data_IF_219812529663
#
_entry.id   IF_219812529663
#
_cell.length_a   1.000
_cell.length_b   1.000
_cell.length_c   1.000
_cell.angle_alpha   90.00
_cell.angle_beta   90.00
_cell.angle_gamma   90.00
#
_symmetry.space_group_name_H-M   'P 1'
#
loop_
_entity.id
_entity.type
_entity.pdbx_description
1 polymer ?
#
# COMPACT_ATOMS: atom_id res chain seq x y z
N UNK A 1 -17.73 -63.02 27.66
CA UNK A 1 -18.32 -61.79 27.43
C UNK A 1 -17.22 -60.84 27.24
N UNK A 2 -16.81 -60.32 26.79
CA UNK A 2 -16.03 -58.57 26.04
C UNK A 2 -17.31 -57.96 25.00
N UNK A 3 -16.90 -56.74 26.50
CA UNK A 3 -18.10 -55.54 26.02
C UNK A 3 -17.14 -54.76 25.28
N UNK A 4 -17.21 -54.59 24.03
CA UNK A 4 -16.69 -52.87 23.06
C UNK A 4 -16.86 -52.15 22.80
N UNK A 5 -16.57 -51.18 24.03
CA UNK A 5 -16.85 -49.77 23.91
C UNK A 5 -16.05 -49.05 22.79
N UNK A 6 -17.53 -48.66 21.71
CA UNK A 6 -16.80 -47.97 20.57
C UNK A 6 -16.63 -46.22 20.82
N UNK A 7 -15.86 -45.91 20.94
CA UNK A 7 -15.21 -44.42 21.37
C UNK A 7 -15.39 -43.48 20.04
N UNK A 8 -16.71 -43.27 19.63
CA UNK A 8 -16.96 -41.94 18.78
C UNK A 8 -16.14 -40.60 18.66
N UNK A 9 -15.33 -40.35 18.07
CA UNK A 9 -14.80 -39.24 17.55
C UNK A 9 -15.75 -38.03 17.06
N UNK A 10 -15.99 -37.10 17.94
CA UNK A 10 -16.85 -36.26 17.67
C UNK A 10 -15.95 -35.09 16.24
N UNK A 11 -16.32 -35.08 15.12
CA UNK A 11 -15.40 -33.98 14.34
C UNK A 11 -15.96 -32.93 14.25
N UNK A 12 -15.59 -31.93 15.34
CA UNK A 12 -15.97 -30.54 14.75
C UNK A 12 -15.60 -29.49 13.96
N UNK A 13 -16.02 -29.24 12.99
CA UNK A 13 -15.75 -28.70 11.77
C UNK A 13 -15.91 -27.09 12.49
N UNK A 14 -14.68 -26.43 12.37
CA UNK A 14 -14.85 -24.84 12.16
C UNK A 14 -15.16 -24.38 10.86
N UNK A 15 -16.77 -23.80 10.88
CA UNK A 15 -17.39 -22.80 9.69
C UNK A 15 -16.34 -21.70 10.30
N UNK A 16 -15.22 -21.23 9.22
CA UNK A 16 -15.25 -19.92 9.55
C UNK A 16 -15.93 -19.02 8.57
N UNK A 17 -16.79 -18.19 9.05
CA UNK A 17 -17.90 -17.77 8.47
C UNK A 17 -16.68 -16.27 7.33
N UNK A 18 -17.99 -17.15 6.16
CA UNK A 18 -17.32 -16.48 4.51
C UNK A 18 -17.95 -15.02 4.78
N UNK A 19 -18.49 -14.87 5.39
CA UNK A 19 -19.10 -13.07 5.25
C UNK A 19 -18.12 -12.13 5.74
N UNK A 20 -16.42 -11.78 5.93
CA UNK A 20 -15.97 -10.83 6.23
C UNK A 20 -15.46 -10.65 3.99
N UNK A 21 -15.17 -11.39 4.15
CA UNK A 21 -14.71 -10.93 2.54
C UNK A 21 -15.32 -10.18 1.79
N UNK A 22 -16.60 -10.44 1.86
CA UNK A 22 -17.92 -9.57 0.70
C UNK A 22 -18.05 -8.19 1.20
N UNK A 23 -18.00 -7.84 2.56
CA UNK A 23 -17.96 -6.51 3.33
C UNK A 23 -16.67 -5.80 2.70
N UNK A 24 -15.49 -5.78 2.99
CA UNK A 24 -14.32 -5.12 2.69
C UNK A 24 -14.52 -4.31 1.49
N UNK A 25 -14.72 -5.35 0.02
CA UNK A 25 -14.64 -4.93 -0.76
C UNK A 25 -15.93 -4.09 -1.64
N UNK A 26 -17.08 -4.01 -1.06
CA UNK A 26 -18.11 -2.87 -1.18
C UNK A 26 -17.36 -1.60 -0.94
N UNK A 27 -16.54 -1.65 1.06
CA UNK A 27 -16.65 -0.36 1.35
C UNK A 27 -16.02 0.79 0.69
N UNK A 28 -14.46 -0.41 0.22
CA UNK A 28 -13.70 0.42 -1.16
C UNK A 28 -14.25 1.15 -2.53
N UNK A 29 -15.32 1.11 -2.85
CA UNK A 29 -16.56 1.01 -3.50
C UNK A 29 -16.89 2.92 -3.27
N UNK A 30 -16.83 3.55 -2.39
CA UNK A 30 -17.24 4.56 -1.51
C UNK A 30 -16.55 5.12 -1.33
N UNK A 31 -15.16 5.92 -1.52
CA UNK A 31 -14.01 6.66 -1.31
C UNK A 31 -14.79 7.57 0.03
N UNK A 32 -16.09 7.95 -0.31
CA UNK A 32 -16.73 9.32 0.44
C UNK A 32 -16.82 8.53 1.86
N UNK A 33 -16.92 7.67 2.38
CA UNK A 33 -17.25 6.96 3.65
C UNK A 33 -16.19 7.00 4.61
N UNK A 34 -14.94 6.59 3.89
CA UNK A 34 -13.63 6.19 4.61
C UNK A 34 -13.17 7.61 5.07
N UNK A 35 -13.86 8.13 6.24
CA UNK A 35 -13.06 9.29 7.02
C UNK A 35 -12.86 8.95 8.49
N UNK A 36 -12.47 7.41 8.86
CA UNK A 36 -12.15 7.41 10.08
C UNK A 36 -10.25 8.30 10.23
N UNK A 37 -10.60 8.70 11.45
CA UNK A 37 -9.32 9.19 11.83
C UNK A 37 -8.30 8.54 11.89
N UNK A 38 -7.35 8.25 12.17
CA UNK A 38 -6.42 7.87 12.64
C UNK A 38 -5.78 7.83 13.65
N UNK A 39 -5.09 6.83 14.67
CA UNK A 39 -4.40 7.54 15.84
C UNK A 39 -3.21 8.14 15.73
N UNK A 40 -2.39 9.04 16.52
CA UNK A 40 -1.45 9.84 17.06
C UNK A 40 -0.52 8.90 16.30
N UNK A 41 -0.17 7.91 16.47
CA UNK A 41 1.07 6.40 16.38
C UNK A 41 0.18 5.36 15.80
N UNK A 42 0.30 5.09 14.52
CA UNK A 42 0.80 3.64 13.91
C UNK A 42 1.15 2.63 13.53
N UNK A 43 1.34 1.50 13.81
CA UNK A 43 2.22 0.82 12.84
C UNK A 43 1.30 0.41 11.56
N UNK A 44 2.38 -0.12 10.47
CA UNK A 44 1.64 -0.94 9.04
C UNK A 44 2.27 -2.19 9.08
N UNK A 45 2.02 -3.67 9.06
CA UNK A 45 2.92 -4.59 8.40
C UNK A 45 2.53 -4.89 7.03
N UNK A 46 3.46 -4.64 5.94
CA UNK A 46 3.58 -5.32 4.64
C UNK A 46 4.07 -6.36 4.61
N UNK A 47 3.08 -7.33 4.23
CA UNK A 47 3.95 -8.95 3.92
C UNK A 47 4.03 -8.39 2.62
N UNK A 48 5.32 -9.01 1.52
CA UNK A 48 5.01 -9.00 0.27
C UNK A 48 6.14 -10.07 -0.14
N UNK A 49 5.84 -10.19 -1.86
CA UNK A 49 6.82 -11.46 -2.43
C UNK A 49 8.02 -11.23 -1.68
N UNK A 50 8.81 -10.16 -1.39
CA UNK A 50 10.10 -10.09 -1.47
C UNK A 50 10.51 -10.52 0.40
N UNK A 51 9.41 -10.13 1.19
CA UNK A 51 9.63 -10.33 2.63
C UNK A 51 8.83 -9.18 3.14
N UNK A 52 8.83 -9.22 4.64
CA UNK A 52 7.96 -7.84 5.45
C UNK A 52 8.79 -7.05 5.90
N UNK A 53 8.02 -6.06 5.83
CA UNK A 53 8.43 -4.69 6.19
C UNK A 53 7.33 -3.64 7.15
N UNK A 54 7.56 -3.18 8.16
CA UNK A 54 7.11 -2.45 9.09
C UNK A 54 6.98 -0.70 8.77
N UNK A 55 5.84 -0.19 8.78
CA UNK A 55 5.65 1.01 8.34
C UNK A 55 5.38 1.66 10.02
N UNK A 56 5.68 2.78 10.55
CA UNK A 56 5.29 3.33 11.73
C UNK A 56 4.67 4.63 11.29
N UNK A 57 3.43 4.95 11.29
CA UNK A 57 2.72 6.54 10.63
C UNK A 57 2.83 7.52 12.22
N UNK A 58 3.20 8.50 12.02
CA UNK A 58 3.13 9.64 12.88
C UNK A 58 1.59 10.23 12.33
N UNK A 59 0.62 10.86 12.74
CA UNK A 59 -0.79 11.44 12.45
C UNK A 59 -0.32 12.94 12.47
N UNK A 60 0.68 13.56 13.28
CA UNK A 60 0.99 14.83 13.26
C UNK A 60 1.73 15.21 12.18
N UNK A 61 2.94 14.61 11.47
CA UNK A 61 3.86 15.01 10.31
C UNK A 61 3.11 14.82 9.09
N UNK A 62 1.99 14.76 8.90
CA UNK A 62 0.60 14.55 7.97
C UNK A 62 -0.58 14.28 7.66
N UNK A 63 -1.18 14.97 8.66
CA UNK A 63 -2.66 14.68 9.12
C UNK A 63 -3.56 13.99 8.09
N UNK A 64 -3.83 14.12 6.99
CA UNK A 64 -4.58 13.68 5.67
C UNK A 64 -4.23 13.05 4.98
N UNK A 65 -3.06 12.97 4.85
CA UNK A 65 -2.25 11.70 4.48
C UNK A 65 -2.53 10.40 5.31
N UNK A 66 -2.12 10.98 6.18
CA UNK A 66 -2.23 9.46 7.85
C UNK A 66 -3.55 9.10 7.45
N UNK A 67 -4.86 9.61 7.54
CA UNK A 67 -5.98 9.80 7.83
C UNK A 67 -6.73 8.39 6.68
N UNK A 68 -6.10 9.01 5.64
CA UNK A 68 -5.84 8.53 3.88
C UNK A 68 -5.31 7.20 3.71
N UNK A 69 -4.18 6.85 4.37
CA UNK A 69 -3.22 5.76 4.71
C UNK A 69 -4.24 4.82 5.53
N UNK A 70 -4.35 4.93 6.69
CA UNK A 70 -4.68 4.46 7.59
C UNK A 70 -6.20 3.67 6.94
N UNK A 71 -6.81 4.76 6.42
CA UNK A 71 -8.27 3.94 5.74
C UNK A 71 -8.03 3.39 5.42
N UNK A 72 -7.18 3.44 3.90
CA UNK A 72 -7.07 2.47 2.71
C UNK A 72 -6.46 1.25 3.13
N UNK A 73 -5.46 1.14 4.17
CA UNK A 73 -4.56 0.27 4.71
C UNK A 73 -6.03 -1.17 5.60
N UNK A 74 -6.74 -0.36 6.75
CA UNK A 74 -7.93 -1.14 6.98
C UNK A 74 -8.78 -1.43 6.47
N UNK A 75 -9.11 -1.26 5.33
CA UNK A 75 -9.97 -1.75 4.13
C UNK A 75 -9.32 -2.56 3.05
N UNK A 76 -8.13 -2.86 2.95
CA UNK A 76 -7.24 -3.82 2.22
C UNK A 76 -6.98 -3.21 0.52
N UNK A 77 -6.98 -1.91 0.75
CA UNK A 77 -6.56 -1.55 -0.48
C UNK A 77 -5.88 -1.70 -1.37
N UNK A 78 -4.54 -1.92 -0.27
CA UNK A 78 -2.98 -2.33 -1.26
C UNK A 78 -2.76 -3.58 -1.14
N UNK A 79 -3.87 -5.15 -0.90
CA UNK A 79 -3.25 -6.28 -1.07
C UNK A 79 -3.32 -6.42 -2.61
N UNK A 80 -2.53 -7.26 -2.70
CA UNK A 80 -2.33 -7.70 -4.23
C UNK A 80 -1.73 -6.41 -5.28
N UNK A 81 -1.19 -5.51 -4.92
CA UNK A 81 -0.77 -3.91 -5.31
C UNK A 81 0.57 -3.98 -5.64
N UNK A 82 0.97 -3.97 -6.46
CA UNK A 82 2.36 -3.95 -7.43
C UNK A 82 3.82 -2.75 -6.77
N UNK A 83 4.64 -2.84 -6.86
CA UNK A 83 5.90 -1.62 -6.99
C UNK A 83 6.04 -1.89 -8.18
N UNK A 84 5.42 -0.81 -8.67
CA UNK A 84 5.32 -0.82 -10.33
C UNK A 84 6.80 0.16 -10.61
N UNK A 85 7.09 1.15 -9.86
CA UNK A 85 8.32 1.99 -10.30
C UNK A 85 9.19 1.93 -9.16
N UNK A 86 9.77 1.30 -9.43
CA UNK A 86 11.65 1.57 -8.40
C UNK A 86 13.06 1.92 -9.06
N UNK A 87 13.17 2.98 -8.76
CA UNK A 87 14.22 3.87 -9.02
C UNK A 87 15.62 3.66 -7.87
N UNK A 88 16.21 3.18 -8.40
CA UNK A 88 17.95 3.27 -7.53
C UNK A 88 18.23 3.99 -6.81
N UNK A 89 18.60 3.91 -5.94
CA UNK A 89 19.01 5.74 -5.27
C UNK A 89 18.12 6.87 -5.44
N UNK A 90 17.10 6.54 -5.90
CA UNK A 90 15.61 7.72 -5.13
C UNK A 90 15.02 6.98 -4.50
N UNK A 91 13.58 6.24 -4.97
CA UNK A 91 12.51 6.10 -3.81
C UNK A 91 11.70 4.17 -4.79
N UNK A 92 11.27 3.92 -4.33
CA UNK A 92 10.47 2.82 -3.88
C UNK A 92 8.70 3.57 -4.41
N UNK A 93 7.69 2.92 -5.38
CA UNK A 93 6.64 3.86 -5.79
C UNK A 93 5.62 2.69 -5.88
N UNK A 94 4.26 2.93 -5.45
CA UNK A 94 3.16 1.52 -5.39
C UNK A 94 1.91 2.31 -4.91
N UNK A 95 0.69 1.68 -4.75
CA UNK A 95 -0.49 2.11 -4.33
C UNK A 95 -1.76 2.40 -5.62
N UNK A 96 -1.20 2.06 -6.84
CA UNK A 96 -2.15 1.58 -7.43
C UNK A 96 -3.69 0.24 -7.80
N UNK A 97 -4.41 0.36 -7.04
CA UNK A 97 -4.79 -1.38 -6.51
C UNK A 97 -5.13 -1.28 -8.37
N UNK A 98 -4.83 -3.49 -8.24
CA UNK A 98 -4.97 -4.33 -9.08
C UNK A 98 -6.09 -4.50 -9.85
N UNK A 99 -6.94 -3.79 -8.92
CA UNK A 99 -8.72 -3.43 -9.60
C UNK A 99 -8.46 -2.60 -10.45
N UNK A 100 -8.88 -2.59 -11.43
CA UNK A 100 -8.98 -0.87 -12.79
C UNK A 100 -10.13 -0.29 -12.40
N UNK A 101 -11.51 -1.25 -11.75
CA UNK A 101 -12.94 -0.28 -11.27
C UNK A 101 -12.28 0.30 -9.70
N UNK A 102 -11.24 -0.35 -8.64
CA UNK A 102 -11.22 0.78 -7.65
C UNK A 102 -10.29 1.65 -8.09
N UNK A 103 -9.76 1.61 -9.13
CA UNK A 103 -8.57 2.23 -9.46
C UNK A 103 -8.95 3.85 -9.78
N UNK A 104 -10.05 3.52 -10.87
CA UNK A 104 -10.48 4.75 -11.63
C UNK A 104 -11.82 5.98 -10.42
N UNK A 105 -12.07 5.04 -9.11
CA UNK A 105 -12.53 5.27 -8.25
C UNK A 105 -11.77 6.26 -7.18
N UNK A 106 -10.70 5.50 -7.17
CA UNK A 106 -9.81 6.23 -5.75
C UNK A 106 -9.24 7.54 -6.84
N UNK A 107 -8.21 7.23 -8.44
CA UNK A 107 -8.10 8.33 -8.92
C UNK A 107 -8.64 9.54 -8.34
N UNK A 108 -9.86 9.79 -8.58
CA UNK A 108 -10.97 10.92 -8.51
C UNK A 108 -10.97 11.37 -6.79
N UNK A 109 -10.26 10.59 -5.75
CA UNK A 109 -10.87 10.67 -4.86
C UNK A 109 -9.41 11.83 -4.06
N UNK A 110 -9.11 12.61 -4.22
CA UNK A 110 -7.83 13.57 -4.04
C UNK A 110 -7.99 14.11 -2.26
N UNK A 111 -6.74 14.44 -1.75
CA UNK A 111 -7.05 15.21 -0.71
C UNK A 111 -6.13 16.27 -0.99
N UNK A 112 -6.47 17.19 -0.26
CA UNK A 112 -5.12 18.79 -0.37
C UNK A 112 -4.10 18.04 0.48
N UNK A 113 -3.46 19.28 0.06
CA UNK A 113 -1.86 18.85 0.34
C UNK A 113 -2.05 18.98 2.37
N UNK A 114 -0.95 18.41 3.00
CA UNK A 114 -0.39 19.00 3.84
C UNK A 114 0.69 19.56 4.12
N UNK A 115 1.12 20.54 4.92
CA UNK A 115 2.58 21.39 5.44
C UNK A 115 3.66 20.01 5.63
N UNK A 116 4.83 20.49 4.63
CA UNK A 116 5.86 19.58 5.03
C UNK A 116 6.43 19.43 6.21
N UNK A 117 6.14 19.00 7.21
CA UNK A 117 6.87 19.08 8.62
C UNK A 117 8.24 18.19 9.11
N UNK A 118 8.45 16.97 8.08
CA UNK A 118 9.15 16.28 8.28
C UNK A 118 9.80 16.49 7.09
N UNK A 119 11.53 16.15 6.63
CA UNK A 119 12.13 15.90 5.74
C UNK A 119 11.97 14.95 4.78
N UNK A 120 12.02 14.28 3.59
CA UNK A 120 12.37 12.70 3.07
C UNK A 120 13.69 12.25 2.59
N UNK A 121 13.96 11.40 4.40
CA UNK A 121 14.86 11.24 4.33
C UNK A 121 15.03 9.49 3.84
N UNK A 122 15.91 8.88 3.81
CA UNK A 122 15.61 7.39 4.01
C UNK A 122 15.28 6.59 4.26
N UNK A 123 14.22 5.93 3.89
CA UNK A 123 12.73 4.92 4.61
C UNK A 123 11.69 5.62 5.13
N UNK A 124 11.80 6.97 4.43
CA UNK A 124 10.30 7.84 4.89
C UNK A 124 9.30 7.65 3.87
N UNK A 125 8.17 7.71 4.17
CA UNK A 125 6.96 7.17 3.33
C UNK A 125 6.26 8.18 3.02
N UNK A 126 5.85 8.97 1.67
CA UNK A 126 5.52 9.86 1.30
C UNK A 126 4.19 10.15 0.63
N UNK A 127 3.18 10.14 0.16
CA UNK A 127 2.36 10.11 -0.71
C UNK A 127 3.24 11.19 -2.34
N UNK A 128 2.62 10.65 -3.85
CA UNK A 128 3.06 10.87 -4.94
C UNK A 128 1.86 11.46 -5.53
N UNK A 129 2.47 13.03 -5.54
CA UNK A 129 1.27 13.84 -5.97
C UNK A 129 1.70 14.05 -7.99
N UNK A 130 0.73 14.89 -8.27
CA UNK A 130 1.09 15.24 -10.25
C UNK A 130 1.29 17.06 -9.53
N UNK A 131 0.88 17.60 -9.10
CA UNK A 131 0.49 18.99 -8.51
C UNK A 131 -0.49 18.82 -6.96
N UNK A 132 -0.55 20.48 -6.94
CA UNK A 132 -0.88 20.50 -5.75
C UNK A 132 -2.42 20.48 -5.65
N UNK A 133 -2.62 19.58 -4.27
CA UNK A 133 -3.76 18.78 -3.78
C UNK A 133 -4.68 17.98 -4.80
N UNK A 134 -3.53 16.77 -5.20
CA UNK A 134 -3.49 15.69 -5.94
C UNK A 134 -3.54 14.35 -5.82
N UNK A 135 -2.78 14.42 -4.60
CA UNK A 135 -2.72 13.19 -3.47
C UNK A 135 -3.97 12.36 -3.78
N UNK A 136 -3.92 11.17 -4.10
CA UNK A 136 -4.94 10.05 -3.53
C UNK A 136 -4.93 8.35 -2.53
N UNK A 137 -4.15 7.83 -3.67
CA UNK A 137 -3.42 6.59 -3.56
C UNK A 137 -2.35 5.94 -3.61
N UNK A 138 -1.38 6.77 -4.42
CA UNK A 138 0.15 6.69 -4.72
C UNK A 138 0.93 7.13 -3.62
N UNK A 139 1.77 6.18 -3.06
CA UNK A 139 2.99 6.28 -1.88
C UNK A 139 4.22 6.06 -2.57
N UNK A 140 5.18 6.78 -1.84
CA UNK A 140 6.97 6.23 -2.49
C UNK A 140 7.07 5.78 -0.84
N UNK A 141 8.43 5.03 -0.43
CA UNK A 141 9.69 4.90 0.44
C UNK A 141 10.87 5.56 -0.33
N UNK A 142 11.37 6.06 0.19
CA UNK A 142 12.56 6.79 -0.13
C UNK A 142 13.83 5.89 0.29
N UNK A 143 14.68 5.73 -0.77
CA UNK A 143 15.81 4.86 -0.83
C UNK A 143 16.74 5.79 -0.04
N UNK A 144 17.17 6.91 -0.35
CA UNK A 144 18.06 7.67 0.49
C UNK A 144 17.33 9.55 0.97
N UNK A 145 18.00 9.96 1.18
CA UNK A 145 17.70 11.80 1.56
C UNK A 145 17.18 12.17 0.07
N UNK A 146 16.06 12.77 0.28
CA UNK A 146 15.51 13.25 -1.32
C UNK A 146 15.24 14.20 -0.57
N UNK A 147 15.94 15.78 0.14
CA UNK A 147 15.60 16.45 0.64
C UNK A 147 15.07 17.63 -0.19
N UNK A 148 15.49 17.42 -1.65
CA UNK A 148 14.81 18.12 -2.42
C UNK A 148 13.49 18.17 -2.78
N UNK A 149 12.77 17.21 -2.20
CA UNK A 149 11.11 17.02 -2.18
C UNK A 149 10.39 17.77 -1.43
N UNK A 150 11.11 17.97 -0.27
CA UNK A 150 10.43 19.08 0.71
C UNK A 150 10.15 20.54 0.25
N UNK A 151 10.88 21.22 -0.43
CA UNK A 151 10.49 22.76 -1.46
C UNK A 151 9.52 22.26 -2.37
N UNK A 152 9.22 21.45 -2.77
CA UNK A 152 8.17 20.54 -4.03
C UNK A 152 6.23 20.08 -3.31
N UNK A 153 6.81 20.52 -1.96
CA UNK A 153 5.06 19.87 -0.99
C UNK A 153 5.15 18.93 -0.96
N UNK A 154 6.21 17.44 -1.59
CA UNK A 154 5.90 16.61 -0.66
C UNK A 154 6.11 16.33 1.15
N UNK A 155 5.15 15.93 1.60
CA UNK A 155 5.13 15.81 3.00
C UNK A 155 5.34 14.13 3.52
N UNK A 156 6.44 14.39 4.11
CA UNK A 156 6.13 12.36 4.54
C UNK A 156 5.24 12.16 6.17
N UNK A 157 4.48 11.17 5.96
CA UNK A 157 3.61 10.74 7.30
C UNK A 157 4.21 9.29 7.55
N UNK A 158 5.39 8.88 7.92
CA UNK A 158 5.90 8.07 8.15
C UNK A 158 6.98 7.62 8.08
N UNK A 159 7.66 6.21 8.39
CA UNK A 159 9.20 5.49 8.10
C UNK A 159 8.87 4.46 8.32
N UNK A 160 9.98 3.31 7.32
CA UNK A 160 9.77 2.10 7.59
C UNK A 160 11.02 2.39 8.78
N UNK A 161 10.74 1.16 9.82
CA UNK A 161 11.17 1.16 11.25
C UNK A 161 12.02 -0.25 11.33
N UNK A 162 11.60 -1.26 10.50
CA UNK A 162 11.73 -2.64 10.67
C UNK A 162 11.54 -2.91 8.69
N UNK A 163 12.83 -4.03 8.19
CA UNK A 163 12.78 -4.95 7.36
C UNK A 163 13.26 -3.93 5.96
N UNK A 164 14.17 -2.16 6.18
CA UNK A 164 14.13 -1.48 5.22
C UNK A 164 15.49 -1.86 4.28
N UNK A 165 16.20 -3.58 4.50
CA UNK A 165 16.49 -4.12 3.86
C UNK A 165 16.19 -5.31 2.62
N UNK A 166 14.77 -5.54 3.28
CA UNK A 166 13.31 -6.40 2.59
C UNK A 166 13.43 -4.81 1.30
N UNK A 167 13.02 -4.10 1.57
CA UNK A 167 12.47 -2.77 0.48
C UNK A 167 13.66 -2.49 -0.30
N UNK A 168 14.84 -2.49 0.19
CA UNK A 168 16.38 -2.17 -1.08
C UNK A 168 16.25 -3.24 -1.79
N UNK A 169 15.83 -4.70 -1.53
CA UNK A 169 16.01 -5.25 -2.42
C UNK A 169 14.99 -6.11 -3.54
N UNK A 170 13.46 -5.46 -3.18
CA UNK A 170 12.39 -5.28 -3.89
C UNK A 170 12.91 -4.61 -5.60
N UNK A 171 12.65 -5.57 -6.77
CA UNK A 171 12.77 -5.68 -7.83
C UNK A 171 12.80 -4.58 -8.46
N UNK A 172 13.96 -4.07 -8.62
CA UNK A 172 14.20 -2.91 -9.57
C UNK A 172 14.77 -2.85 -10.57
N UNK A 173 14.15 -3.85 -11.86
CA UNK A 173 14.85 -3.98 -12.76
C UNK A 173 14.11 -3.36 -13.98
N UNK A 174 12.93 -2.96 -13.79
CA UNK A 174 12.14 -1.91 -14.79
C UNK A 174 12.38 -0.99 -14.51
N UNK A 175 12.89 -0.21 -13.09
CA UNK A 175 13.16 1.30 -13.29
C UNK A 175 11.91 2.31 -13.49
N UNK A 176 12.26 3.42 -14.76
CA UNK A 176 11.14 4.35 -14.50
C UNK A 176 9.99 3.92 -15.51
N UNK A 177 9.34 4.02 -15.25
CA UNK A 177 7.92 3.65 -16.16
C UNK A 177 7.61 4.69 -17.68
N UNK A 178 7.03 3.73 -18.51
CA UNK A 178 7.21 4.80 -19.73
C UNK A 178 6.42 5.76 -19.48
N UNK A 179 6.16 7.24 -20.54
CA UNK A 179 6.99 6.83 -21.63
C UNK A 179 8.58 7.32 -21.46
N UNK A 180 9.04 7.94 -20.24
CA UNK A 180 10.57 8.54 -19.49
C UNK A 180 11.41 6.88 -19.57
N UNK A 181 10.86 5.64 -19.06
CA UNK A 181 11.68 4.58 -19.12
C UNK A 181 10.95 3.13 -19.55
N UNK A 182 11.28 1.98 -19.61
CA UNK A 182 10.40 1.31 -19.87
C UNK A 182 9.77 -0.22 -18.96
N UNK A 183 9.35 0.55 -17.99
CA UNK A 183 8.94 0.17 -16.50
C UNK A 183 7.51 0.21 -17.28
N UNK A 184 6.41 -0.17 -15.75
CA UNK A 184 4.95 -0.15 -16.54
C UNK A 184 4.75 1.49 -16.52
N UNK A 185 3.51 1.22 -17.51
CA UNK A 185 2.81 2.80 -17.56
C UNK A 185 1.75 2.89 -16.58
N UNK A 186 1.67 3.98 -15.97
CA UNK A 186 0.60 4.37 -14.69
C UNK A 186 -0.35 4.27 -15.16
N UNK A 187 -1.06 4.89 -16.83
CA UNK A 187 -2.32 5.16 -17.28
C UNK A 187 -2.53 3.92 -17.61
N UNK A 188 -1.82 2.70 -18.37
CA UNK A 188 -2.32 1.65 -18.53
C UNK A 188 -2.49 0.80 -16.84
N UNK A 189 -1.65 0.72 -16.37
CA UNK A 189 -2.16 0.09 -14.88
C UNK A 189 -3.55 0.25 -14.14
N UNK A 190 -4.20 1.81 -13.98
CA UNK A 190 -5.01 2.25 -14.14
C UNK A 190 -6.24 2.14 -14.75
N UNK A 191 -5.96 1.13 -16.22
CA UNK A 191 -6.77 0.79 -17.12
C UNK A 191 -7.22 -0.42 -17.14
N UNK A 192 -6.08 -0.97 -17.29
CA UNK A 192 -6.13 -2.81 -16.90
C UNK A 192 -5.61 -3.45 -15.50
N UNK A 193 -5.12 -2.61 -14.74
CA UNK A 193 -4.91 -3.10 -13.15
C UNK A 193 -3.76 -4.57 -13.41
N UNK A 194 -3.69 -5.24 -12.48
CA UNK A 194 -2.66 -6.57 -12.45
C UNK A 194 -2.80 -7.31 -13.22
N UNK A 195 -3.82 -7.21 -14.97
CA UNK A 195 -4.11 -8.64 -15.70
C UNK A 195 -2.88 -7.63 -17.04
N UNK A 196 -2.74 -6.27 -16.72
CA UNK A 196 -0.92 -5.91 -17.24
C UNK A 196 0.03 -6.11 -17.47
N UNK A 197 -0.18 -5.72 -15.52
CA UNK A 197 1.38 -6.11 -14.49
C UNK A 197 1.53 -7.81 -14.75
N UNK A 198 0.56 -8.31 -14.46
CA UNK A 198 1.13 -9.88 -14.51
C UNK A 198 2.00 -10.77 -16.14
N UNK A 199 1.31 -9.70 -17.15
CA UNK A 199 1.20 -10.24 -18.53
C UNK A 199 2.65 -9.33 -18.73
N UNK A 200 2.93 -8.53 -18.78
CA UNK A 200 4.12 -7.51 -19.15
C UNK A 200 5.17 -6.68 -18.71
N UNK A 201 5.22 -7.48 -16.83
CA UNK A 201 5.76 -6.79 -16.06
C UNK A 201 6.04 -8.14 -14.58
N UNK A 202 5.77 -9.65 -15.13
CA UNK A 202 5.85 -10.93 -13.99
C UNK A 202 7.01 -10.80 -12.69
N UNK A 203 8.15 -10.24 -13.09
CA UNK A 203 8.99 -10.15 -12.00
C UNK A 203 8.61 -8.72 -10.78
N UNK A 204 7.91 -8.04 -11.26
CA UNK A 204 7.44 -6.48 -10.02
C UNK A 204 7.01 -7.82 -8.80
N UNK A 205 8.02 -7.01 -7.96
CA UNK A 205 7.23 -7.64 -6.41
C UNK A 205 6.20 -6.77 -6.12
N UNK A 206 5.30 -7.54 -4.79
CA UNK A 206 3.90 -6.84 -4.95
C UNK A 206 3.77 -7.19 -3.51
N UNK A 207 2.60 -6.61 -2.69
CA UNK A 207 2.42 -6.42 -1.49
C UNK A 207 1.03 -7.77 -1.03
N UNK A 208 1.51 -8.90 -0.43
CA UNK A 208 0.79 -9.88 -0.10
C UNK A 208 -1.01 -9.25 0.60
N UNK A 209 -0.36 -8.57 2.06
CA UNK A 209 -1.24 -8.10 2.60
C UNK A 209 -0.71 -6.84 3.13
N UNK A 210 -1.39 -6.07 3.13
CA UNK A 210 -0.95 -4.55 4.82
C UNK A 210 -2.48 -5.18 5.76
N UNK A 211 -1.35 -5.15 6.53
CA UNK A 211 -2.45 -4.73 8.43
C UNK A 211 -2.35 -3.34 9.12
N UNK A 212 -3.03 -3.57 9.98
CA UNK A 212 -2.41 -2.08 11.09
C UNK A 212 -2.04 -2.95 12.04
N UNK A 213 -0.73 -2.98 12.35
CA UNK A 213 -0.64 -3.84 14.36
C UNK A 213 -0.99 -2.10 15.34
N UNK A 214 -1.86 -3.20 16.28
CA UNK A 214 -2.46 -2.71 17.51
C UNK A 214 -0.83 -2.58 18.44
#
# INVERSE_FOLDING_TARGET
MIKRSVLGALLIVLLVPAASLVGIGQTLRNPGTLREQAPATYQVRFETSGGDFVVEVTRDWAPLGADRFYNLVKHGFYDDARFFRVISNFMIQFGINGNPNLSALWQRAMIQDDPVKESNRRGYITYAMAGPNTRTTQVFINFQNNSGLDGQGFAPFGRVTSGMDVVDKLYSGYGEGAPSGKGPAQGRIQMEGNAYLKKAFPRLDYIEQATIEE
#
